data_IF_952813140722
#
_entry.id   IF_952813140722
#
_cell.length_a   1.000
_cell.length_b   1.000
_cell.length_c   1.000
_cell.angle_alpha   90.00
_cell.angle_beta   90.00
_cell.angle_gamma   90.00
#
_symmetry.space_group_name_H-M   'P 1'
#
loop_
_entity.id
_entity.type
_entity.pdbx_description
1 polymer ?
#
# COMPACT_ATOMS: atom_id res chain seq x y z
N UNK A 1 -33.52 -25.74 -31.94
CA UNK A 1 -33.95 -24.15 -33.04
C UNK A 1 -32.33 -24.32 -33.33
N UNK A 2 -32.19 -24.09 -35.32
CA UNK A 2 -30.86 -24.12 -35.77
C UNK A 2 -29.84 -23.00 -36.27
N UNK A 3 -29.19 -22.85 -35.53
CA UNK A 3 -27.99 -21.79 -35.63
C UNK A 3 -28.00 -21.32 -37.00
N UNK A 4 -28.13 -20.08 -37.48
CA UNK A 4 -27.97 -19.33 -38.60
C UNK A 4 -26.79 -18.63 -38.65
N UNK A 5 -25.41 -19.13 -39.78
CA UNK A 5 -24.34 -18.36 -39.81
C UNK A 5 -24.21 -17.06 -40.29
N UNK A 6 -25.37 -16.33 -40.94
CA UNK A 6 -25.49 -14.87 -41.12
C UNK A 6 -25.65 -14.43 -39.88
N UNK A 7 -26.75 -14.76 -38.96
CA UNK A 7 -27.08 -14.27 -36.97
C UNK A 7 -25.69 -14.12 -36.02
N UNK A 8 -25.16 -15.73 -36.75
CA UNK A 8 -23.94 -15.72 -35.94
C UNK A 8 -22.79 -14.54 -36.18
N UNK A 9 -22.74 -14.38 -37.59
CA UNK A 9 -21.83 -13.40 -37.87
C UNK A 9 -22.17 -11.69 -37.90
N UNK A 10 -23.28 -11.37 -37.65
CA UNK A 10 -24.18 -10.13 -37.39
C UNK A 10 -23.79 -10.05 -35.90
N UNK A 11 -24.11 -10.68 -35.01
CA UNK A 11 -23.81 -10.78 -34.05
C UNK A 11 -22.43 -10.72 -33.63
N UNK A 12 -20.94 -11.44 -33.86
CA UNK A 12 -19.70 -11.07 -34.02
C UNK A 12 -19.55 -9.34 -34.35
N UNK A 13 -20.01 -9.18 -35.06
CA UNK A 13 -19.86 -7.92 -35.85
C UNK A 13 -20.72 -6.73 -35.17
N UNK A 14 -21.77 -7.00 -34.30
CA UNK A 14 -22.50 -6.45 -33.13
C UNK A 14 -21.57 -6.11 -32.25
N UNK A 15 -20.76 -7.18 -31.78
CA UNK A 15 -19.90 -7.40 -30.37
C UNK A 15 -18.58 -6.44 -30.84
N UNK A 16 -17.90 -6.63 -31.79
CA UNK A 16 -16.65 -5.90 -32.35
C UNK A 16 -16.78 -4.47 -32.10
N UNK A 17 -18.09 -4.09 -32.80
CA UNK A 17 -18.95 -2.88 -32.72
C UNK A 17 -18.86 -2.17 -31.47
N UNK A 18 -19.67 -3.06 -30.70
CA UNK A 18 -19.49 -2.80 -29.01
C UNK A 18 -18.34 -2.43 -28.54
N UNK A 19 -17.13 -3.34 -28.24
CA UNK A 19 -15.92 -3.19 -27.72
C UNK A 19 -15.22 -2.16 -28.31
N UNK A 20 -15.33 -1.79 -29.51
CA UNK A 20 -14.82 -0.67 -29.91
C UNK A 20 -14.94 0.79 -29.50
N UNK A 21 -16.77 1.15 -29.84
CA UNK A 21 -16.69 2.43 -28.62
C UNK A 21 -16.72 1.84 -27.12
N UNK A 22 -16.74 0.95 -26.68
CA UNK A 22 -16.56 0.79 -25.38
C UNK A 22 -15.15 0.59 -24.88
N UNK A 23 -13.85 2.03 -25.71
CA UNK A 23 -12.83 1.99 -25.52
C UNK A 23 -13.04 3.24 -25.08
N UNK A 24 -13.85 4.14 -25.97
CA UNK A 24 -14.41 5.63 -26.14
C UNK A 24 -14.97 6.46 -25.22
N UNK A 25 -15.65 5.14 -24.33
CA UNK A 25 -16.73 5.57 -23.01
C UNK A 25 -15.36 5.67 -21.40
N UNK A 26 -15.87 7.16 -21.10
CA UNK A 26 -15.14 7.69 -20.10
C UNK A 26 -15.56 6.41 -18.75
N UNK A 27 -13.76 6.33 -17.88
CA UNK A 27 -14.18 5.80 -17.08
C UNK A 27 -15.53 5.59 -15.97
N UNK A 28 -16.02 6.09 -15.79
CA UNK A 28 -17.04 6.80 -14.61
C UNK A 28 -18.17 6.48 -15.48
N UNK A 29 -18.34 6.22 -16.61
CA UNK A 29 -19.93 5.57 -17.17
C UNK A 29 -19.46 4.03 -17.71
N UNK A 30 -18.20 3.37 -17.58
CA UNK A 30 -18.24 2.11 -17.36
C UNK A 30 -18.79 1.41 -15.89
N UNK A 31 -18.45 2.13 -14.56
CA UNK A 31 -19.23 1.56 -13.66
C UNK A 31 -20.45 1.20 -13.46
N UNK A 32 -20.67 0.23 -13.50
CA UNK A 32 -21.80 -0.46 -13.24
C UNK A 32 -22.09 -0.07 -11.38
N UNK A 33 -22.16 1.09 -11.38
CA UNK A 33 -22.39 1.30 -9.77
C UNK A 33 -24.05 1.55 -9.54
N UNK A 34 -24.78 0.68 -9.35
CA UNK A 34 -25.83 0.27 -8.05
C UNK A 34 -25.56 1.72 -7.62
N UNK A 35 -26.93 2.29 -7.38
CA UNK A 35 -27.33 3.05 -6.18
C UNK A 35 -26.97 2.20 -4.81
N UNK A 36 -25.37 2.99 -4.61
CA UNK A 36 -25.13 1.91 -3.37
C UNK A 36 -26.16 2.32 -2.21
N UNK A 37 -26.06 1.22 -1.16
CA UNK A 37 -26.70 1.63 0.30
C UNK A 37 -26.39 3.34 0.99
N UNK A 38 -27.07 3.87 0.81
CA UNK A 38 -26.95 5.10 2.05
C UNK A 38 -25.97 5.32 3.03
N UNK A 39 -26.16 4.05 3.29
CA UNK A 39 -25.61 3.89 4.87
C UNK A 39 -24.35 2.85 4.95
N UNK A 40 -23.19 2.95 5.41
CA UNK A 40 -22.28 1.73 5.22
C UNK A 40 -21.02 2.62 6.47
N UNK A 41 -20.05 1.27 6.90
CA UNK A 41 -19.33 1.92 8.06
C UNK A 41 -17.82 2.38 7.25
N UNK A 42 -18.04 1.67 6.46
CA UNK A 42 -16.74 1.76 5.66
C UNK A 42 -16.77 1.35 3.94
N UNK A 43 -15.85 2.18 3.30
CA UNK A 43 -16.02 1.76 1.81
C UNK A 43 -14.87 0.80 1.38
N UNK A 44 -15.10 -0.53 0.20
CA UNK A 44 -14.36 -1.35 -0.07
C UNK A 44 -14.00 -1.25 -1.57
N UNK A 45 -12.99 -1.02 -2.14
CA UNK A 45 -12.16 -1.31 -2.96
C UNK A 45 -11.51 -2.61 -3.37
N UNK A 46 -11.55 -3.15 -4.68
CA UNK A 46 -11.34 -4.18 -5.02
C UNK A 46 -10.03 -3.90 -5.68
N UNK A 47 -8.58 -4.49 -5.69
CA UNK A 47 -7.69 -4.37 -6.75
C UNK A 47 -7.04 -2.44 -6.96
N UNK A 48 -7.91 -1.70 -6.32
CA UNK A 48 -7.63 -0.55 -6.44
C UNK A 48 -6.88 0.48 -5.57
N UNK A 49 -5.77 1.09 -6.14
CA UNK A 49 -4.69 2.12 -5.58
C UNK A 49 -5.61 3.14 -5.61
N UNK A 50 -5.80 3.85 -3.92
CA UNK A 50 -6.41 5.16 -3.87
C UNK A 50 -5.04 6.15 -3.97
N UNK A 51 -5.14 7.21 -4.68
CA UNK A 51 -4.16 8.28 -4.41
C UNK A 51 -3.82 8.88 -3.07
N UNK A 52 -5.21 9.37 -2.75
CA UNK A 52 -5.12 10.53 -1.66
C UNK A 52 -6.02 9.91 -0.06
N UNK A 53 -5.78 10.54 0.56
CA UNK A 53 -6.42 10.30 1.92
C UNK A 53 -7.62 10.74 1.99
N UNK A 54 -8.23 9.26 1.92
CA UNK A 54 -9.98 9.52 2.41
C UNK A 54 -10.02 9.93 3.94
N UNK A 55 -10.83 10.69 3.98
CA UNK A 55 -11.77 11.03 4.99
C UNK A 55 -12.73 10.18 5.68
N UNK A 56 -13.46 9.33 4.92
CA UNK A 56 -13.88 8.30 5.76
C UNK A 56 -13.30 7.11 5.72
N UNK A 57 -12.98 6.33 6.07
CA UNK A 57 -12.80 4.85 6.67
C UNK A 57 -13.12 3.85 5.37
N UNK A 58 -11.89 3.21 5.08
CA UNK A 58 -11.97 2.38 3.98
C UNK A 58 -11.34 0.94 3.68
N UNK A 59 -11.33 0.18 3.27
CA UNK A 59 -10.80 -1.66 3.38
C UNK A 59 -10.26 -1.53 2.13
N UNK A 60 -8.93 -2.06 1.73
CA UNK A 60 -8.80 -2.60 0.68
C UNK A 60 -8.72 -4.02 0.23
N UNK A 61 -9.60 -4.67 -0.47
CA UNK A 61 -9.58 -5.82 -0.66
C UNK A 61 -8.81 -6.45 -2.24
N UNK A 62 -8.15 -7.50 -2.10
CA UNK A 62 -7.16 -8.23 -3.05
C UNK A 62 -6.91 -9.47 -2.52
N UNK A 63 -6.90 -10.44 -3.49
CA UNK A 63 -6.07 -12.39 -3.10
C UNK A 63 -4.62 -11.93 -3.05
N UNK A 64 -3.98 -12.58 -2.34
CA UNK A 64 -2.66 -12.86 -2.28
C UNK A 64 -2.10 -12.75 -3.87
N UNK A 65 -2.91 -13.52 -4.63
CA UNK A 65 -2.59 -13.70 -6.03
C UNK A 65 -3.85 -12.82 -6.48
N UNK A 66 -3.95 -13.50 -8.01
CA UNK A 66 -5.20 -12.63 -8.57
C UNK A 66 -6.33 -12.96 -8.68
N UNK A 67 -6.64 -14.36 -8.22
CA UNK A 67 -7.98 -14.99 -7.53
C UNK A 67 -8.11 -14.81 -6.05
N UNK A 68 -9.33 -14.67 -5.18
CA UNK A 68 -9.68 -15.19 -4.01
C UNK A 68 -9.69 -16.45 -3.66
N UNK A 69 -10.25 -17.76 -4.45
CA UNK A 69 -10.16 -19.21 -4.09
C UNK A 69 -8.97 -19.44 -5.12
N UNK A 70 -8.70 -21.05 -4.31
CA UNK A 70 -7.57 -21.70 -4.96
C UNK A 70 -7.51 -21.83 -6.49
N UNK A 71 -6.41 -21.16 -6.87
CA UNK A 71 -6.28 -21.45 -8.50
C UNK A 71 -5.26 -22.20 -8.68
N UNK A 72 -5.27 -23.50 -9.08
CA UNK A 72 -4.12 -24.45 -9.45
C UNK A 72 -3.08 -23.36 -10.87
N UNK A 73 -3.64 -22.66 -11.25
CA UNK A 73 -2.98 -21.96 -12.48
C UNK A 73 -2.15 -20.89 -12.05
N UNK A 74 -2.14 -20.58 -10.81
CA UNK A 74 -1.56 -19.48 -10.22
C UNK A 74 0.07 -19.91 -10.29
N UNK A 75 0.65 -19.08 -10.93
CA UNK A 75 2.00 -19.64 -10.50
C UNK A 75 3.04 -18.34 -9.74
N UNK A 76 4.30 -18.92 -8.85
CA UNK A 76 4.60 -17.90 -7.92
C UNK A 76 5.14 -16.53 -8.08
N UNK A 77 4.79 -16.19 -9.56
CA UNK A 77 4.94 -14.61 -10.25
C UNK A 77 3.28 -13.90 -9.96
N UNK A 78 2.72 -15.17 -9.79
CA UNK A 78 1.41 -14.34 -9.75
C UNK A 78 1.03 -13.82 -8.12
N UNK A 79 1.70 -14.42 -7.08
CA UNK A 79 1.38 -14.45 -5.77
C UNK A 79 2.46 -12.82 -5.74
N UNK A 80 1.50 -11.95 -4.77
CA UNK A 80 2.61 -10.73 -4.07
C UNK A 80 3.86 -11.34 -3.28
N UNK A 81 5.04 -10.77 -3.73
CA UNK A 81 5.68 -11.05 -3.08
C UNK A 81 5.76 -10.13 -1.36
N UNK A 82 6.47 -10.50 0.10
CA UNK A 82 6.28 -9.73 0.87
C UNK A 82 6.61 -8.54 1.42
N UNK A 83 7.53 -8.08 0.47
CA UNK A 83 8.31 -6.29 -0.31
C UNK A 83 6.55 -5.96 -0.58
N UNK A 84 6.01 -5.89 -1.94
CA UNK A 84 4.94 -5.67 -2.45
C UNK A 84 3.84 -5.45 -1.33
N UNK A 85 3.82 -6.64 -0.59
CA UNK A 85 2.41 -6.79 0.44
C UNK A 85 2.59 -6.07 1.87
N UNK A 86 4.04 -5.45 1.97
CA UNK A 86 4.32 -4.70 3.27
C UNK A 86 4.12 -3.80 2.54
N UNK A 87 4.98 -2.75 1.71
CA UNK A 87 4.78 -1.64 0.97
C UNK A 87 3.18 -0.99 0.77
N UNK A 88 2.53 -1.68 0.22
CA UNK A 88 1.24 -1.81 -0.10
C UNK A 88 0.19 -1.55 0.92
N UNK A 89 0.67 -2.30 2.22
CA UNK A 89 0.09 -2.08 3.35
C UNK A 89 0.50 -0.79 3.77
N UNK A 90 1.58 -0.56 4.33
CA UNK A 90 2.03 0.79 4.36
C UNK A 90 1.63 2.08 4.03
N UNK A 91 1.25 1.94 2.56
CA UNK A 91 0.47 2.87 1.45
C UNK A 91 -1.07 3.12 1.74
N UNK A 92 -1.81 1.96 2.32
CA UNK A 92 -3.02 1.81 2.57
C UNK A 92 -3.07 2.26 3.86
N UNK A 93 -2.28 1.85 5.05
CA UNK A 93 -2.77 2.78 6.35
C UNK A 93 -2.50 4.13 6.39
N UNK A 94 -1.75 4.48 5.49
CA UNK A 94 -0.98 5.76 5.08
C UNK A 94 -2.32 6.76 4.88
N UNK A 95 -3.22 6.32 3.97
CA UNK A 95 -4.23 6.98 3.13
C UNK A 95 -5.55 6.41 4.44
N UNK A 96 -5.88 5.98 5.31
CA UNK A 96 -7.04 5.78 6.16
C UNK A 96 -7.38 4.34 5.70
N UNK A 97 -6.67 3.62 4.98
CA UNK A 97 -7.18 2.37 5.00
C UNK A 97 -7.30 1.07 5.19
N UNK A 98 -8.08 0.14 5.62
CA UNK A 98 -7.11 -1.46 5.93
C UNK A 98 -7.35 -2.36 4.51
N UNK A 99 -6.32 -3.34 4.98
CA UNK A 99 -5.85 -4.06 3.73
C UNK A 99 -6.43 -5.77 4.79
N UNK A 100 -7.37 -5.97 3.64
CA UNK A 100 -7.88 -7.27 3.60
C UNK A 100 -7.01 -8.81 2.28
N UNK A 101 -6.83 -9.37 3.30
CA UNK A 101 -5.83 -10.03 2.48
C UNK A 101 -6.82 -11.71 1.94
N UNK A 102 -7.01 -11.84 1.14
CA UNK A 102 -7.90 -12.69 0.72
C UNK A 102 -6.81 -14.07 0.56
N UNK A 103 -6.67 -14.75 1.24
CA UNK A 103 -5.85 -16.53 0.75
C UNK A 103 -6.92 -17.23 -0.02
N UNK A 104 -6.25 -18.31 -0.61
CA UNK A 104 -7.03 -19.57 -1.37
C UNK A 104 -6.45 -20.89 -1.07
N UNK A 105 -7.28 -21.54 0.48
CA UNK A 105 -6.98 -22.87 0.65
C UNK A 105 -7.06 -23.88 0.17
N UNK A 106 -6.40 -24.83 -0.68
CA UNK A 106 -6.53 -26.01 -0.91
C UNK A 106 -7.61 -26.98 -1.05
N UNK A 107 -7.90 -28.03 -1.72
CA UNK A 107 -8.76 -28.98 -0.99
C UNK A 107 -8.90 -29.84 -0.53
N UNK A 108 -7.92 -29.64 0.44
CA UNK A 108 -7.46 -30.52 1.85
C UNK A 108 -7.74 -29.40 2.92
N UNK A 109 -7.87 -28.22 2.39
CA UNK A 109 -7.89 -26.86 3.62
C UNK A 109 -6.21 -26.48 4.35
N UNK A 110 -5.05 -26.67 3.13
CA UNK A 110 -4.19 -26.18 3.74
C UNK A 110 -4.02 -25.10 2.64
N UNK A 111 -3.09 -24.01 3.74
CA UNK A 111 -2.69 -23.06 2.55
C UNK A 111 -1.32 -22.82 2.22
N UNK A 112 -1.57 -22.83 0.55
CA UNK A 112 -0.58 -23.19 -0.31
C UNK A 112 1.00 -22.39 0.37
N UNK A 113 2.18 -23.11 0.08
CA UNK A 113 3.14 -22.63 0.79
C UNK A 113 3.62 -20.95 0.50
N UNK A 114 3.23 -20.99 -1.16
CA UNK A 114 3.68 -19.77 -1.82
C UNK A 114 2.84 -18.87 -1.75
N UNK A 115 1.49 -18.75 -1.28
CA UNK A 115 0.68 -17.97 -0.28
C UNK A 115 1.40 -17.41 1.24
N UNK A 116 1.63 -18.69 1.67
CA UNK A 116 1.98 -18.16 3.28
C UNK A 116 2.62 -17.67 3.36
N UNK A 117 4.56 -17.77 2.57
CA UNK A 117 5.62 -16.69 2.54
C UNK A 117 4.98 -15.22 2.45
N UNK A 118 4.40 -14.07 1.94
CA UNK A 118 4.16 -13.09 2.18
C UNK A 118 3.59 -12.76 2.81
N UNK A 119 2.95 -13.85 3.78
CA UNK A 119 2.12 -13.46 4.73
C UNK A 119 2.97 -13.58 6.28
N UNK A 120 3.73 -14.47 6.41
CA UNK A 120 4.93 -14.36 6.85
C UNK A 120 5.83 -13.15 7.25
N UNK A 121 6.42 -13.15 6.00
CA UNK A 121 7.14 -11.62 6.22
C UNK A 121 6.17 -10.41 6.50
N UNK A 122 4.64 -10.10 6.05
CA UNK A 122 4.25 -9.25 7.12
C UNK A 122 4.12 -9.43 8.14
N UNK A 123 3.64 -10.66 8.60
CA UNK A 123 3.82 -10.59 9.68
C UNK A 123 5.04 -10.35 11.35
N UNK A 124 6.25 -10.79 10.53
CA UNK A 124 7.73 -10.70 11.01
C UNK A 124 8.31 -9.43 11.11
N UNK A 125 7.73 -8.66 9.44
CA UNK A 125 8.10 -6.92 9.81
C UNK A 125 7.19 -6.09 10.80
N UNK A 126 5.63 -6.54 10.78
CA UNK A 126 5.19 -6.13 11.60
C UNK A 126 5.09 -6.13 13.37
N UNK A 127 5.89 -7.74 13.61
CA UNK A 127 6.25 -7.64 14.97
C UNK A 127 7.42 -6.82 15.77
N UNK A 128 7.95 -5.85 14.36
CA UNK A 128 8.99 -4.70 14.98
C UNK A 128 9.01 -3.44 14.80
N UNK A 129 8.14 -3.30 13.52
CA UNK A 129 7.25 -2.20 13.26
C UNK A 129 6.15 -1.49 12.87
N UNK A 130 5.38 -2.50 14.11
CA UNK A 130 3.71 -2.65 14.11
C UNK A 130 3.63 -1.29 15.07
N UNK A 131 4.06 -0.92 16.00
CA UNK A 131 4.10 1.12 16.41
C UNK A 131 3.43 1.62 15.12
N UNK A 132 4.39 1.65 14.19
CA UNK A 132 3.99 2.72 12.89
C UNK A 132 2.70 2.39 12.25
N UNK A 133 1.70 1.16 12.29
CA UNK A 133 0.53 0.90 12.13
C UNK A 133 -0.76 0.97 12.57
N UNK A 134 -0.45 -0.31 13.57
CA UNK A 134 -1.68 -0.65 14.65
C UNK A 134 -2.23 0.89 15.61
N UNK A 135 -3.07 1.00 15.36
CA UNK A 135 -4.23 2.09 16.55
C UNK A 135 -3.48 3.53 15.35
N UNK A 136 -3.03 3.48 14.52
CA UNK A 136 -2.08 4.49 14.12
C UNK A 136 -3.67 5.36 12.90
N UNK A 137 -3.55 7.02 12.43
CA UNK A 137 -4.41 7.53 11.74
C UNK A 137 -3.15 8.43 10.86
N UNK A 138 -3.82 8.28 9.02
CA UNK A 138 -3.33 9.54 8.50
C UNK A 138 -2.53 10.69 9.39
N UNK A 139 -1.38 10.41 8.56
CA UNK A 139 -1.15 12.76 9.49
C UNK A 139 -1.96 13.12 8.15
N UNK A 140 -1.40 14.81 8.83
CA UNK A 140 -2.14 15.64 7.34
C UNK A 140 -1.83 15.36 6.07
N UNK A 141 0.04 14.74 5.72
CA UNK A 141 0.21 14.22 4.34
C UNK A 141 -0.03 12.77 4.17
N UNK A 142 -0.18 11.86 3.05
CA UNK A 142 0.25 10.30 3.06
C UNK A 142 1.49 10.22 2.87
N UNK A 143 2.04 10.83 2.20
CA UNK A 143 2.90 10.36 1.37
C UNK A 143 4.23 11.97 1.30
N UNK A 144 5.43 11.34 0.74
CA UNK A 144 6.84 12.36 0.60
C UNK A 144 7.75 11.29 -0.01
N UNK A 145 8.89 11.61 -0.47
CA UNK A 145 10.12 11.09 -1.09
C UNK A 145 11.07 11.46 0.00
N UNK A 146 12.16 10.58 -0.41
CA UNK A 146 13.88 10.89 -0.15
C UNK A 146 13.99 12.02 -1.08
N UNK A 147 15.21 12.56 -0.84
CA UNK A 147 15.96 13.33 -1.64
C UNK A 147 16.56 12.06 -3.06
N UNK A 148 17.07 10.68 -2.20
CA UNK A 148 16.86 9.86 -4.11
C UNK A 148 15.78 9.08 -4.70
N UNK A 149 14.49 9.74 -4.37
CA UNK A 149 12.88 9.69 -4.62
C UNK A 149 12.97 7.94 -4.09
N UNK A 150 12.93 7.88 -2.86
CA UNK A 150 12.41 6.70 -2.43
C UNK A 150 11.22 6.67 -2.07
N UNK A 151 9.90 6.28 -1.73
CA UNK A 151 8.64 6.73 -1.45
C UNK A 151 8.51 6.75 0.21
N UNK A 152 8.25 7.39 0.38
CA UNK A 152 7.70 7.56 2.10
C UNK A 152 6.17 7.73 2.38
N UNK A 153 5.87 6.86 3.81
CA UNK A 153 4.81 7.42 3.69
C UNK A 153 4.56 7.35 5.42
N UNK A 154 3.53 8.08 5.59
CA UNK A 154 3.33 8.80 6.62
C UNK A 154 2.07 7.69 7.76
N UNK A 155 2.19 7.97 9.05
CA UNK A 155 1.35 7.73 9.88
C UNK A 155 1.33 8.30 11.26
N UNK A 156 0.04 8.93 12.20
CA UNK A 156 0.45 9.16 13.36
C UNK A 156 -0.71 8.47 14.35
N UNK A 157 -0.01 8.34 15.82
CA UNK A 157 -0.44 8.44 16.41
C UNK A 157 -0.19 9.11 18.14
N UNK A 158 -1.64 9.58 18.38
CA UNK A 158 -1.47 10.46 19.80
C UNK A 158 -0.71 11.33 19.41
N UNK A 159 -0.26 12.20 18.38
CA UNK A 159 0.63 13.34 17.92
C UNK A 159 2.09 12.76 17.90
N UNK A 160 2.68 11.21 17.59
CA UNK A 160 3.50 10.93 17.29
C UNK A 160 3.58 10.51 15.81
N UNK A 161 4.35 10.89 15.43
CA UNK A 161 4.56 11.31 13.19
C UNK A 161 5.42 9.51 13.27
N UNK A 162 5.11 9.06 12.44
CA UNK A 162 5.87 7.80 11.80
C UNK A 162 6.39 8.14 10.59
N UNK A 163 7.37 7.95 9.76
CA UNK A 163 7.74 7.82 8.27
C UNK A 163 7.84 6.38 8.29
N UNK A 164 7.68 5.83 6.99
CA UNK A 164 7.58 4.78 6.34
C UNK A 164 8.38 4.79 5.20
N UNK A 165 9.64 4.73 5.55
CA UNK A 165 10.26 4.34 4.08
C UNK A 165 10.25 3.43 3.07
N UNK A 166 9.73 3.29 2.17
CA UNK A 166 9.32 1.90 1.29
C UNK A 166 10.37 1.04 0.47
N UNK A 167 11.65 1.79 0.55
CA UNK A 167 12.82 0.88 0.45
C UNK A 167 14.05 1.23 1.01
N UNK A 168 15.54 0.60 1.31
CA UNK A 168 16.46 1.17 1.74
C UNK A 168 16.92 2.16 0.22
N UNK A 169 17.10 3.44 0.98
CA UNK A 169 17.70 4.57 0.11
C UNK A 169 18.78 4.31 -0.34
N UNK A 170 19.19 4.78 -1.96
CA UNK A 170 20.60 4.30 -2.23
C UNK A 170 22.18 5.05 -1.57
N UNK A 171 21.54 5.66 -1.22
CA UNK A 171 22.59 6.36 -0.01
C UNK A 171 22.34 6.27 1.44
N UNK A 172 23.47 5.86 2.32
CA UNK A 172 22.78 6.07 4.36
C UNK A 172 22.62 7.40 4.73
N UNK A 173 22.94 8.29 4.15
CA UNK A 173 22.34 9.68 4.50
C UNK A 173 21.52 10.37 3.54
N UNK A 174 20.20 10.64 3.66
CA UNK A 174 18.86 10.65 3.08
C UNK A 174 18.41 12.26 3.45
N UNK A 175 17.77 13.43 2.83
CA UNK A 175 16.57 14.21 3.24
C UNK A 175 14.91 13.58 3.10
N UNK A 176 14.65 13.85 3.73
CA UNK A 176 13.23 13.36 3.81
C UNK A 176 12.44 14.70 3.51
N UNK A 177 11.88 14.94 2.31
CA UNK A 177 11.20 15.65 1.58
C UNK A 177 10.13 16.38 2.81
N UNK A 178 10.03 17.80 2.71
CA UNK A 178 8.87 18.33 3.65
C UNK A 178 9.27 18.27 4.77
N UNK A 179 9.78 17.69 5.94
CA UNK A 179 9.78 17.53 7.17
C UNK A 179 10.82 18.61 7.47
N UNK A 180 10.15 19.75 8.83
CA UNK A 180 10.94 20.58 9.25
C UNK A 180 11.74 19.51 10.52
N UNK A 181 13.14 20.42 10.08
CA UNK A 181 13.64 18.88 10.58
C UNK A 181 13.83 19.99 12.35
N UNK A 182 13.75 21.12 12.87
CA UNK A 182 13.69 21.74 14.15
C UNK A 182 12.73 21.41 14.53
N UNK A 183 11.49 20.60 14.09
CA UNK A 183 10.31 20.02 14.70
C UNK A 183 10.64 18.99 15.12
N UNK A 184 11.41 18.25 14.76
CA UNK A 184 11.81 16.50 14.89
C UNK A 184 12.58 16.49 16.10
N UNK A 185 12.07 16.01 17.29
CA UNK A 185 13.06 15.86 18.48
C UNK A 185 13.74 14.64 18.63
N UNK A 186 13.35 13.24 17.98
CA UNK A 186 13.92 12.52 18.16
C UNK A 186 13.53 11.63 16.39
N UNK A 187 14.73 10.58 16.14
CA UNK A 187 14.15 9.53 15.21
C UNK A 187 14.91 8.44 15.37
N UNK A 188 14.25 7.36 16.01
CA UNK A 188 14.24 5.88 16.17
C UNK A 188 13.87 5.33 15.16
N UNK A 189 14.68 4.53 14.73
CA UNK A 189 14.64 2.88 13.75
C UNK A 189 13.79 2.14 14.66
N UNK A 190 12.19 1.85 14.28
CA UNK A 190 11.51 0.86 15.04
C UNK A 190 12.14 -0.62 15.31
N UNK A 191 12.58 -0.81 13.72
CA UNK A 191 12.98 -2.60 13.55
C UNK A 191 13.84 -2.70 14.50
N UNK A 192 15.08 -1.91 14.83
CA UNK A 192 16.18 -2.16 15.50
C UNK A 192 16.16 -1.35 16.99
N UNK A 193 15.23 -0.53 17.34
CA UNK A 193 14.82 0.49 18.32
C UNK A 193 16.45 1.55 18.71
N UNK A 194 17.29 1.50 17.39
CA UNK A 194 18.01 2.23 17.44
C UNK A 194 18.20 4.05 16.93
N UNK A 195 18.43 4.22 17.34
CA UNK A 195 18.44 6.42 17.08
C UNK A 195 19.21 6.59 16.36
N UNK A 196 18.30 7.16 14.99
CA UNK A 196 19.27 7.34 13.85
C UNK A 196 19.94 8.97 14.42
N UNK A 197 20.89 8.92 13.36
CA UNK A 197 21.88 10.52 13.34
C UNK A 197 20.96 11.42 12.41
N UNK A 198 20.76 12.29 13.18
CA UNK A 198 19.87 13.08 12.32
C UNK A 198 20.55 14.94 12.33
N UNK A 199 20.05 15.47 11.06
CA UNK A 199 20.78 16.45 10.64
C UNK A 199 20.41 17.65 10.01
N UNK A 200 20.18 18.74 10.02
CA UNK A 200 19.32 19.74 9.32
C UNK A 200 19.92 20.30 7.69
N UNK A 201 19.58 20.20 6.70
CA UNK A 201 19.77 20.81 5.41
C UNK A 201 19.05 21.51 5.03
N UNK A 202 19.25 23.31 4.85
CA UNK A 202 17.95 24.02 4.39
C UNK A 202 16.68 23.92 4.99
N UNK A 203 16.94 23.64 6.36
CA UNK A 203 15.83 23.07 7.40
C UNK A 203 14.90 21.76 7.24
N UNK A 204 15.34 21.07 5.51
CA UNK A 204 14.62 19.97 5.48
C UNK A 204 15.28 18.69 7.02
N UNK A 205 14.84 18.01 7.07
CA UNK A 205 15.22 16.98 7.73
C UNK A 205 15.93 15.51 7.40
N UNK A 206 17.33 15.40 7.39
CA UNK A 206 18.26 14.68 6.87
C UNK A 206 18.47 13.35 8.08
N UNK A 207 18.36 12.55 7.41
CA UNK A 207 18.52 11.12 8.13
C UNK A 207 19.44 10.32 7.72
N UNK A 208 20.46 9.33 8.69
CA UNK A 208 21.19 8.90 8.31
C UNK A 208 21.32 7.35 8.83
N UNK A 209 20.81 6.26 7.80
CA UNK A 209 20.71 4.34 8.81
C UNK A 209 22.05 4.06 8.62
N UNK A 210 22.24 3.73 9.50
CA UNK A 210 23.65 2.92 9.98
C UNK A 210 23.78 1.93 9.12
N UNK A 211 24.86 1.32 7.91
CA UNK A 211 25.03 0.20 7.82
C UNK A 211 24.52 -0.61 7.97
N UNK A 212 25.09 -0.67 9.40
CA UNK A 212 24.56 -2.05 10.51
C UNK A 212 22.67 -2.37 10.62
N UNK A 213 22.11 -1.40 9.78
CA UNK A 213 20.87 -1.98 9.83
C UNK A 213 20.59 -3.13 8.94
N UNK A 214 19.34 -3.92 9.44
CA UNK A 214 19.34 -4.94 8.50
C UNK A 214 18.71 -4.43 7.45
N UNK A 215 18.59 -5.28 6.48
CA UNK A 215 17.64 -5.06 5.20
C UNK A 215 16.31 -5.35 5.43
N UNK A 216 15.33 -4.37 5.24
CA UNK A 216 14.31 -4.36 5.24
C UNK A 216 13.45 -3.95 4.23
N UNK A 217 12.05 -4.47 4.12
CA UNK A 217 11.12 -4.38 2.50
C UNK A 217 10.95 -2.83 3.00
N UNK A 218 10.54 -2.38 4.28
CA UNK A 218 10.56 -0.52 4.59
C UNK A 218 11.04 -0.67 5.74
N UNK A 219 11.51 0.87 6.31
CA UNK A 219 12.27 1.19 7.52
C UNK A 219 10.67 1.52 8.12
N UNK A 220 10.47 1.63 9.10
CA UNK A 220 10.01 2.57 10.09
C UNK A 220 10.44 3.21 11.12
N UNK A 221 10.33 4.98 10.76
CA UNK A 221 11.23 5.39 11.87
C UNK A 221 9.97 6.33 12.72
N UNK A 222 9.84 6.39 14.01
CA UNK A 222 9.63 7.40 14.66
C UNK A 222 10.11 8.75 14.91
N UNK A 223 9.32 9.81 14.55
CA UNK A 223 10.05 10.86 14.58
C UNK A 223 9.70 12.08 15.79
N UNK A 224 8.83 11.34 16.79
CA UNK A 224 8.39 12.19 17.99
C UNK A 224 7.31 12.98 17.66
N UNK A 225 6.98 13.55 18.77
CA UNK A 225 5.49 14.19 18.76
C UNK A 225 5.86 16.12 18.11
N UNK A 226 5.06 16.82 17.44
CA UNK A 226 4.90 18.02 16.97
C UNK A 226 6.20 18.84 16.21
N UNK A 227 5.98 17.15 14.99
CA UNK A 227 6.57 17.46 14.07
C UNK A 227 5.81 18.16 13.08
N UNK A 228 6.48 18.95 12.04
CA UNK A 228 5.62 20.06 11.15
C UNK A 228 6.12 19.94 9.46
N UNK A 229 4.99 20.43 8.64
CA UNK A 229 5.53 20.25 7.41
C UNK A 229 5.87 21.57 6.90
N UNK A 230 7.14 21.74 6.26
CA UNK A 230 7.36 22.97 5.36
C UNK A 230 7.13 22.46 4.19
N UNK A 231 6.45 23.89 3.65
CA UNK A 231 6.29 24.01 2.19
C UNK A 231 7.36 24.79 1.00
#
# INVERSE_FOLDING_TARGET
MKRSPMRDGLLRLAGRLLQAVWRFLPADKKRLTFPGAQWFDFTTPEYEVLEEIREKKWESTRGVGHSFGANRNERPEDIVSATELIRSFCDIVSKNGNLLIGIGPNEHGAIPEEQAIPLRGLGDWLSRNGEAIYATRPWDRASTVTSDRTQVRFTTREGVLYALILDRPATSTFLVEGIDAESVTEARLLGTGEELQRTTREGVLELTIPETAPDEDAYAVRLGTGVRWIS
#
